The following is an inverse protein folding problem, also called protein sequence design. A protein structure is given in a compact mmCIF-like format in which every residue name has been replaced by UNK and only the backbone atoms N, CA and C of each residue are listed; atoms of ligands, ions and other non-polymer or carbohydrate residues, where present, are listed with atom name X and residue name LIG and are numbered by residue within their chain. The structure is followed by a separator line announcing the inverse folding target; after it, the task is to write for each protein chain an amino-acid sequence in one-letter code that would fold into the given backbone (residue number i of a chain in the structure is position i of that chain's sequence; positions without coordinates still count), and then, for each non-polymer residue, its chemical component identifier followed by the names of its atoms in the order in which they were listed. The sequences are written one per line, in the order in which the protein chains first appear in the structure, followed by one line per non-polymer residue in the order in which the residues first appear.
data_IF_137751598355
#
_entry.id   IF_137751598355
#
_cell.length_a   1.000
_cell.length_b   1.000
_cell.length_c   1.000
_cell.angle_alpha   90.00
_cell.angle_beta   90.00
_cell.angle_gamma   90.00
#
_symmetry.space_group_name_H-M   'P 1'
#
loop_
_entity.id
_entity.type
_entity.pdbx_description
1 polymer ?
#
# COMPACT_ATOMS: atom_id res chain seq x y z
N UNK A 1 6.43 -22.09 -0.90
CA UNK A 1 6.72 -20.23 -1.41
C UNK A 1 6.53 -20.55 -2.71
N UNK A 2 7.79 -21.02 -3.86
CA UNK A 2 7.43 -20.58 -5.45
C UNK A 2 5.78 -20.56 -5.76
N UNK A 3 4.81 -20.97 -5.27
CA UNK A 3 3.54 -21.24 -5.85
C UNK A 3 2.89 -20.33 -5.16
N UNK A 4 3.50 -19.82 -4.34
CA UNK A 4 2.45 -18.74 -3.64
C UNK A 4 2.86 -17.42 -3.97
N UNK A 5 4.29 -17.13 -4.42
CA UNK A 5 4.78 -16.19 -5.24
C UNK A 5 4.09 -16.04 -6.82
N UNK A 6 3.55 -17.45 -7.09
CA UNK A 6 3.32 -17.48 -8.55
C UNK A 6 1.92 -16.69 -8.49
N UNK A 7 1.07 -17.28 -7.69
CA UNK A 7 -0.34 -16.95 -7.26
C UNK A 7 -0.45 -15.25 -7.35
N UNK A 8 0.20 -14.70 -6.29
CA UNK A 8 0.83 -13.54 -5.65
C UNK A 8 0.93 -12.62 -7.81
N UNK A 9 1.77 -13.18 -8.35
CA UNK A 9 2.18 -12.51 -9.37
C UNK A 9 1.28 -12.73 -10.26
N UNK A 10 0.19 -13.56 -10.63
CA UNK A 10 -0.82 -14.08 -11.27
C UNK A 10 -2.10 -12.77 -10.83
N UNK A 11 -2.08 -12.95 -9.55
CA UNK A 11 -3.73 -12.35 -8.84
C UNK A 11 -3.10 -10.71 -9.19
N UNK A 12 -2.28 -10.35 -8.97
CA UNK A 12 -1.77 -8.95 -9.24
C UNK A 12 -1.88 -8.27 -10.97
N UNK A 13 -1.29 -9.13 -11.60
CA UNK A 13 -1.61 -8.95 -13.24
C UNK A 13 -3.08 -8.81 -13.61
N UNK A 14 -3.91 -9.60 -12.74
CA UNK A 14 -5.33 -9.39 -13.53
C UNK A 14 -5.98 -8.24 -12.66
N UNK A 15 -5.99 -8.18 -11.69
CA UNK A 15 -6.13 -7.06 -10.64
C UNK A 15 -5.46 -5.02 -11.98
N UNK A 16 -4.12 -5.31 -12.35
CA UNK A 16 -3.81 -4.14 -13.02
C UNK A 16 -4.64 -4.50 -14.23
N UNK A 17 -4.92 -5.65 -14.74
CA UNK A 17 -5.50 -5.30 -16.13
C UNK A 17 -6.76 -5.03 -16.21
N UNK A 18 -7.23 -5.32 -15.03
CA UNK A 18 -8.89 -4.79 -15.15
C UNK A 18 -9.27 -3.57 -14.61
N UNK A 19 -8.17 -2.85 -13.87
CA UNK A 19 -8.29 -2.12 -12.86
C UNK A 19 -7.88 -0.81 -13.72
N UNK A 20 -6.91 -0.90 -14.69
CA UNK A 20 -5.67 -0.04 -15.08
C UNK A 20 -5.16 1.51 -14.51
N UNK A 21 -4.44 0.73 -13.22
CA UNK A 21 -4.00 1.98 -12.70
C UNK A 21 -3.26 2.76 -13.21
N UNK A 22 -2.50 3.97 -12.81
CA UNK A 22 -1.65 4.54 -13.23
C UNK A 22 -0.46 4.36 -12.77
N UNK A 23 -0.79 4.31 -11.47
CA UNK A 23 0.49 4.27 -10.94
C UNK A 23 -0.02 3.43 -9.52
N UNK A 24 1.37 3.02 -8.66
CA UNK A 24 0.95 1.67 -7.88
C UNK A 24 1.95 2.63 -6.45
N UNK A 25 1.37 2.07 -5.26
CA UNK A 25 1.92 2.93 -4.17
C UNK A 25 2.01 1.56 -3.11
N UNK A 26 3.24 1.32 -3.02
CA UNK A 26 3.99 0.64 -2.36
C UNK A 26 4.15 0.97 -0.32
N UNK A 27 4.43 0.19 0.56
CA UNK A 27 4.64 0.78 1.57
C UNK A 27 6.25 0.28 2.01
N UNK A 28 6.96 0.59 2.80
CA UNK A 28 9.01 0.39 2.57
C UNK A 28 8.44 -0.44 3.66
N UNK A 29 9.60 -1.32 3.51
CA UNK A 29 9.72 -2.96 4.38
C UNK A 29 11.09 -1.97 5.01
N UNK A 30 10.57 -2.33 6.75
CA UNK A 30 12.25 -2.66 7.33
C UNK A 30 11.89 -3.64 8.16
N UNK A 31 13.64 -4.04 8.37
CA UNK A 31 13.61 -5.19 9.15
C UNK A 31 13.15 -5.35 10.45
N UNK A 32 11.96 -5.51 10.73
CA UNK A 32 11.52 -6.07 12.30
C UNK A 32 11.75 -7.05 12.50
N UNK A 33 11.06 -7.85 13.68
CA UNK A 33 11.49 -9.01 14.72
C UNK A 33 12.28 -9.99 14.57
N UNK A 34 11.91 -10.33 13.08
CA UNK A 34 12.02 -11.44 12.78
C UNK A 34 13.00 -11.61 11.21
N UNK A 35 14.26 -11.73 10.98
CA UNK A 35 14.30 -11.48 9.55
C UNK A 35 14.37 -12.70 8.69
N UNK A 36 13.62 -13.81 9.19
CA UNK A 36 12.90 -14.90 7.88
C UNK A 36 11.08 -13.98 7.48
N UNK A 37 10.69 -13.22 8.54
CA UNK A 37 9.71 -12.24 8.25
C UNK A 37 9.82 -11.38 7.06
N UNK A 38 10.56 -11.06 7.38
CA UNK A 38 11.51 -9.78 6.49
C UNK A 38 11.35 -10.45 5.10
N UNK A 39 12.35 -11.68 5.26
CA UNK A 39 12.69 -12.47 3.81
C UNK A 39 11.50 -12.28 2.85
N UNK A 40 10.32 -13.03 3.40
CA UNK A 40 9.23 -12.99 2.99
C UNK A 40 8.09 -12.08 2.84
N UNK A 41 8.31 -11.45 3.45
CA UNK A 41 7.58 -9.83 2.84
C UNK A 41 8.65 -9.20 1.48
N UNK A 42 10.03 -9.42 1.59
CA UNK A 42 10.52 -8.46 0.27
C UNK A 42 10.53 -9.69 -0.60
N UNK A 43 10.32 -10.67 -0.73
CA UNK A 43 10.04 -11.35 -1.78
C UNK A 43 8.49 -11.30 -2.43
N UNK A 44 7.69 -11.05 -1.60
CA UNK A 44 6.30 -10.86 -2.12
C UNK A 44 6.09 -9.44 -2.55
N UNK A 45 7.00 -8.12 -1.95
CA UNK A 45 7.02 -7.14 -2.39
C UNK A 45 7.94 -7.13 -3.71
N UNK A 46 8.91 -7.44 -3.95
CA UNK A 46 9.53 -8.02 -5.36
C UNK A 46 8.46 -8.15 -6.66
N UNK A 47 7.84 -9.26 -6.13
CA UNK A 47 6.56 -9.89 -6.99
C UNK A 47 5.89 -8.88 -7.30
N UNK A 48 5.35 -7.78 -6.74
CA UNK A 48 4.46 -6.47 -7.04
C UNK A 48 5.26 -5.83 -7.55
N UNK A 49 6.68 -5.17 -7.07
CA UNK A 49 7.39 -4.37 -7.93
C UNK A 49 7.34 -4.72 -9.24
N UNK A 50 7.45 -5.95 -9.62
CA UNK A 50 7.63 -6.72 -10.90
C UNK A 50 6.52 -7.06 -11.92
N UNK A 51 5.61 -7.05 -11.31
CA UNK A 51 4.14 -6.72 -11.59
C UNK A 51 3.86 -5.48 -12.39
N UNK A 52 4.07 -4.46 -11.81
CA UNK A 52 4.02 -3.08 -11.76
C UNK A 52 4.60 -3.05 -13.20
N UNK A 53 6.44 -2.89 -13.19
CA UNK A 53 7.26 -2.71 -14.23
C UNK A 53 6.51 -3.74 -15.34
N UNK A 54 6.16 -4.67 -15.25
CA UNK A 54 5.25 -4.99 -16.64
C UNK A 54 4.31 -4.44 -17.33
N UNK A 55 3.65 -3.45 -16.64
CA UNK A 55 2.97 -2.54 -17.46
C UNK A 55 3.23 -1.14 -16.97
N UNK A 56 4.65 -0.65 -17.28
CA UNK A 56 5.12 0.64 -16.62
C UNK A 56 4.31 1.28 -15.68
N UNK A 57 4.05 1.07 -15.18
CA UNK A 57 3.35 1.68 -13.90
C UNK A 57 4.34 2.39 -13.26
N UNK A 58 4.76 3.35 -13.12
CA UNK A 58 5.50 4.28 -11.63
C UNK A 58 5.22 3.46 -10.01
N UNK A 59 6.17 2.87 -9.60
CA UNK A 59 6.11 2.32 -8.30
C UNK A 59 6.35 3.88 -7.35
N UNK A 60 5.74 3.96 -6.35
CA UNK A 60 6.11 5.26 -5.29
C UNK A 60 6.40 4.40 -3.65
N UNK A 61 7.06 4.53 -2.83
CA UNK A 61 6.92 4.32 -1.92
C UNK A 61 6.70 5.25 -0.77
N UNK A 62 6.00 4.64 0.59
CA UNK A 62 6.08 5.11 1.75
C UNK A 62 6.08 4.76 3.16
N UNK A 63 6.85 5.56 3.64
CA UNK A 63 7.08 4.89 5.11
C UNK A 63 5.89 4.15 5.99
N UNK A 64 6.25 3.77 7.00
CA UNK A 64 4.70 3.35 7.77
C UNK A 64 4.42 4.81 8.58
N UNK A 65 5.73 5.72 9.30
CA UNK A 65 5.41 6.71 9.53
C UNK A 65 4.68 7.81 8.37
N UNK A 66 5.00 7.66 7.53
CA UNK A 66 4.15 8.90 6.68
C UNK A 66 2.35 8.27 6.19
N UNK A 67 2.23 7.32 6.43
CA UNK A 67 1.19 6.67 6.02
C UNK A 67 -0.10 6.83 6.90
N UNK A 68 0.45 6.34 8.89
CA UNK A 68 -0.25 6.96 9.24
C UNK A 68 -0.46 8.14 9.72
N UNK A 69 0.19 9.43 9.76
CA UNK A 69 0.21 10.79 9.37
C UNK A 69 -0.49 10.91 8.61
N UNK A 70 -1.03 10.54 7.07
CA UNK A 70 -1.37 10.89 6.36
C UNK A 70 -2.46 10.76 6.86
N UNK A 71 -2.75 9.57 7.22
CA UNK A 71 -4.39 8.68 7.75
C UNK A 71 -5.10 9.52 8.86
N UNK A 72 -4.21 9.83 10.02
CA UNK A 72 -4.44 9.82 11.27
C UNK A 72 -3.80 11.34 11.81
N UNK A 73 -3.03 11.92 11.20
CA UNK A 73 -2.54 13.01 11.40
C UNK A 73 -1.81 13.40 12.34
N UNK A 74 -1.01 11.99 12.88
CA UNK A 74 0.02 11.50 13.49
C UNK A 74 0.75 10.80 13.33
N UNK A 75 2.49 10.20 13.59
CA UNK A 75 2.86 9.30 13.56
C UNK A 75 2.88 8.07 14.28
N UNK A 76 2.12 7.86 15.87
CA UNK A 76 2.29 7.49 16.40
C UNK A 76 0.99 6.57 16.83
N UNK A 77 0.30 6.46 15.86
CA UNK A 77 -1.37 6.00 15.96
C UNK A 77 -1.44 4.90 15.76
N UNK A 78 -1.96 4.36 16.48
CA UNK A 78 -1.93 2.46 16.52
C UNK A 78 -3.07 1.90 15.50
N UNK A 79 -2.80 1.01 15.21
CA UNK A 79 -3.17 -0.01 14.12
C UNK A 79 -4.86 0.17 14.18
N UNK A 80 -5.98 0.04 15.26
CA UNK A 80 -6.98 0.31 15.51
C UNK A 80 -7.58 1.33 15.09
N UNK A 81 -7.15 2.52 15.28
CA UNK A 81 -7.24 3.76 15.04
C UNK A 81 -7.04 3.94 13.59
N UNK A 82 -5.93 3.55 12.57
CA UNK A 82 -5.64 3.85 11.55
C UNK A 82 -6.37 2.93 10.28
N UNK A 83 -7.00 1.90 11.26
CA UNK A 83 -8.37 1.31 10.79
C UNK A 83 -9.71 1.77 10.43
N UNK A 84 -9.87 2.53 11.86
CA UNK A 84 -11.19 3.56 11.63
C UNK A 84 -11.20 3.93 11.03
N UNK A 85 -10.11 5.01 11.01
CA UNK A 85 -10.00 6.53 9.78
C UNK A 85 -10.11 6.13 8.95
N UNK A 86 -9.77 5.06 7.97
CA UNK A 86 -9.95 4.53 6.61
C UNK A 86 -11.11 4.15 6.57
N UNK A 87 -12.01 3.49 7.50
CA UNK A 87 -13.22 3.42 7.63
C UNK A 87 -14.10 4.88 6.77
N UNK A 88 -13.86 5.61 7.69
CA UNK A 88 -14.28 7.14 7.88
C UNK A 88 -13.87 7.78 6.82
N UNK A 89 -12.70 7.78 6.24
CA UNK A 89 -11.96 8.56 5.10
C UNK A 89 -13.17 8.49 3.68
N UNK A 90 -13.15 6.77 3.69
CA UNK A 90 -13.85 6.23 2.57
C UNK A 90 -15.32 5.45 2.50
N UNK A 91 -15.86 6.38 3.86
CA UNK A 91 -17.42 6.30 4.35
C UNK A 91 -17.28 4.71 4.13
N UNK A 92 -16.77 3.79 3.83
CA UNK A 92 -17.20 2.11 4.57
C UNK A 92 -18.10 1.81 5.54
N UNK A 93 -19.24 1.11 4.84
CA UNK A 93 -19.66 0.45 6.28
C UNK A 93 -19.49 -0.34 7.33
N UNK A 94 -18.02 -0.55 7.31
CA UNK A 94 -18.15 -1.85 8.31
C UNK A 94 -16.29 -1.07 7.95
N UNK A 95 -15.48 -1.80 9.26
CA UNK A 95 -14.59 -1.77 9.44
C UNK A 95 -14.05 -2.27 8.80
N UNK A 96 -12.24 -2.11 7.44
CA UNK A 96 -12.63 -2.95 6.33
C UNK A 96 -11.37 -3.91 7.34
N UNK A 97 -11.11 -5.61 6.66
CA UNK A 97 -9.91 -6.48 7.56
C UNK A 97 -8.86 -5.87 7.36
N UNK A 98 -7.97 -6.20 8.19
CA UNK A 98 -6.45 -5.89 8.75
C UNK A 98 -5.38 -5.61 7.27
N UNK A 99 -5.40 -6.45 6.19
CA UNK A 99 -4.35 -6.74 5.53
C UNK A 99 -4.93 -4.95 4.34
N UNK A 100 -6.54 -5.17 4.12
CA UNK A 100 -7.30 -4.57 3.19
C UNK A 100 -6.93 -3.10 3.98
N UNK A 101 -7.19 -2.98 5.31
CA UNK A 101 -7.23 -1.27 5.33
C UNK A 101 -5.56 -1.05 5.54
N UNK A 102 -4.65 -1.66 5.74
CA UNK A 102 -2.85 -1.52 5.32
C UNK A 102 -3.31 -1.30 3.85
N UNK A 103 -3.21 -1.96 2.80
CA UNK A 103 -3.53 -1.11 1.60
C UNK A 103 -4.13 -0.01 1.20
N UNK A 104 -5.31 0.64 1.59
CA UNK A 104 -6.26 1.34 1.94
C UNK A 104 -5.36 2.64 2.58
N UNK A 105 -4.92 2.36 3.55
CA UNK A 105 -4.28 3.19 3.96
C UNK A 105 -3.04 3.54 3.26
N UNK A 106 -2.09 2.79 2.88
CA UNK A 106 -0.93 3.32 1.82
C UNK A 106 -1.56 4.46 0.15
N UNK A 107 -2.97 3.96 -0.39
CA UNK A 107 -3.46 4.36 -1.35
C UNK A 107 -3.95 5.71 -0.85
N UNK A 108 -4.80 6.02 0.34
CA UNK A 108 -4.76 7.63 0.98
C UNK A 108 -3.82 8.33 1.11
N UNK A 109 -2.73 7.52 1.59
CA UNK A 109 -1.47 8.45 2.09
C UNK A 109 -1.04 8.94 0.34
N UNK A 110 -0.65 8.24 -0.73
CA UNK A 110 -0.59 8.75 -1.98
C UNK A 110 -1.33 9.81 -2.59
N UNK A 111 -2.69 9.38 -2.27
CA UNK A 111 -3.29 10.61 -2.88
C UNK A 111 -3.56 12.19 -2.58
N UNK A 112 -3.15 11.79 -0.82
CA UNK A 112 -3.32 13.14 -0.07
C UNK A 112 -2.08 13.92 -0.46
N UNK A 113 -0.80 13.21 -0.73
CA UNK A 113 0.65 13.66 -1.02
C UNK A 113 0.75 14.50 -2.57
N UNK A 114 0.03 13.45 -3.64
CA UNK A 114 -0.20 13.76 -4.87
C UNK A 114 -0.95 15.09 -5.22
N UNK A 115 -2.05 15.02 -4.20
CA UNK A 115 -3.18 16.66 -4.60
C UNK A 115 -2.30 17.83 -3.61
N UNK A 116 -1.43 17.24 -2.63
CA UNK A 116 -0.96 18.60 -2.42
C UNK A 116 0.42 19.12 -3.40
N UNK A 117 0.90 18.19 -4.32
CA UNK A 117 2.14 18.36 -5.08
C UNK A 117 1.47 18.68 -6.12
N UNK A 118 0.36 18.63 -6.40
CA UNK A 118 -0.56 19.51 -7.53
C UNK A 118 -1.08 20.66 -7.45
N UNK A 119 -1.23 20.92 -6.25
CA UNK A 119 -1.38 22.20 -5.61
C UNK A 119 -0.29 23.46 -5.70
N UNK A 120 0.93 22.37 -5.68
CA UNK A 120 2.18 23.43 -5.07
C UNK A 120 2.55 23.56 -6.91
N UNK A 121 2.11 22.90 -7.28
CA UNK A 121 2.66 23.61 -9.20
C UNK A 121 1.91 24.20 -9.59
N UNK A 122 0.96 24.50 -8.69
CA UNK A 122 -0.22 25.76 -9.51
C UNK A 122 0.07 26.85 -9.06
#
# INVERSE_FOLDING_TARGET
MPERLLELYQGLKKVIQRARPNEVAIEKVFVGASAQSALKLGQARGVAILASAEYNLEVLEYSPNQIKKAVVGRGHADKTQVMFMIKVILSLSEVPESDAADALAVAVCHSNLNLSSSKLER
#
